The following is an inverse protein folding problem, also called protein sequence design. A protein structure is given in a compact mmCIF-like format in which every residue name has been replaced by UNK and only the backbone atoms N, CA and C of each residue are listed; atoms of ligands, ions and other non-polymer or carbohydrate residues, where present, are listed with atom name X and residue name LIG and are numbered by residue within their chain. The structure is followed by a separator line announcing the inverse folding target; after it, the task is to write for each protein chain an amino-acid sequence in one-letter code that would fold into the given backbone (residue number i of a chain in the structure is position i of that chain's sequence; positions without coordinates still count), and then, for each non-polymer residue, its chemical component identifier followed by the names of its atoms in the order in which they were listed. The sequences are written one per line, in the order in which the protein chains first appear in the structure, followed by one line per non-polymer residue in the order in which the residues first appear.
data_IF_066947525411
#
_entry.id   IF_066947525411
#
_cell.length_a   1.000
_cell.length_b   1.000
_cell.length_c   1.000
_cell.angle_alpha   90.00
_cell.angle_beta   90.00
_cell.angle_gamma   90.00
#
_symmetry.space_group_name_H-M   'P 1'
#
loop_
_entity.id
_entity.type
_entity.pdbx_description
1 polymer ?
#
# COMPACT_ATOMS: atom_id res chain seq x y z
N UNK A 1 14.36 3.74 22.84
CA UNK A 1 13.43 3.80 24.06
C UNK A 1 13.70 2.42 24.52
N UNK A 2 13.24 2.04 25.85
CA UNK A 2 13.74 0.22 26.00
C UNK A 2 12.56 -0.21 26.09
N UNK A 3 12.60 -1.67 25.98
CA UNK A 3 11.91 -2.79 26.35
C UNK A 3 10.81 -2.70 27.33
N UNK A 4 11.24 -2.20 28.21
CA UNK A 4 10.48 -2.56 29.07
C UNK A 4 9.56 -1.47 29.02
N UNK A 5 9.38 -0.37 28.73
CA UNK A 5 8.70 0.76 28.20
C UNK A 5 7.79 0.59 26.81
N UNK A 6 8.50 0.25 26.24
CA UNK A 6 7.05 -0.25 25.20
C UNK A 6 6.21 -1.56 25.46
N UNK A 7 6.62 -2.49 26.02
CA UNK A 7 6.10 -3.54 26.94
C UNK A 7 4.64 -2.73 27.53
N UNK A 8 5.29 -1.64 28.80
CA UNK A 8 3.97 -0.93 29.47
C UNK A 8 2.80 -0.22 28.47
N UNK A 9 3.60 0.35 27.54
CA UNK A 9 2.48 1.31 26.06
C UNK A 9 1.37 0.00 25.66
N UNK A 10 1.98 -0.89 25.38
CA UNK A 10 1.11 -1.92 24.62
C UNK A 10 -0.35 -3.21 25.80
N UNK A 11 0.42 -3.15 27.05
CA UNK A 11 0.04 -3.56 28.06
C UNK A 11 -1.13 -2.14 28.48
N UNK A 12 -0.95 -1.10 28.26
CA UNK A 12 -1.38 -0.30 28.87
C UNK A 12 -3.17 -0.12 27.74
N UNK A 13 -2.55 0.12 26.15
CA UNK A 13 -3.52 -0.24 24.86
C UNK A 13 -4.17 -1.74 24.94
N UNK A 14 -3.70 -2.66 25.66
CA UNK A 14 -4.17 -4.04 26.09
C UNK A 14 -5.45 -3.86 27.17
N UNK A 15 -4.84 -3.26 27.68
CA UNK A 15 -6.24 -3.03 29.20
C UNK A 15 -7.06 -2.02 28.50
N UNK A 16 -6.98 -0.87 27.31
CA UNK A 16 -7.74 -0.03 27.02
C UNK A 16 -8.55 -0.93 26.32
N UNK A 17 -8.22 -1.95 26.15
CA UNK A 17 -8.88 -2.64 24.50
C UNK A 17 -9.76 -3.35 25.40
N UNK A 18 -10.18 -4.28 26.23
CA UNK A 18 -10.41 -4.77 27.10
C UNK A 18 -11.72 -3.98 27.76
N UNK A 19 -11.41 -2.93 27.98
CA UNK A 19 -12.63 -1.98 27.86
C UNK A 19 -13.98 -2.30 27.35
N UNK A 20 -13.85 -2.40 26.05
CA UNK A 20 -14.77 -2.15 25.24
C UNK A 20 -15.26 -1.35 24.61
N UNK A 21 -14.46 0.13 25.07
CA UNK A 21 -14.79 1.14 25.12
C UNK A 21 -14.77 1.35 23.21
N UNK A 22 -14.11 0.95 21.97
CA UNK A 22 -13.64 0.68 20.97
C UNK A 22 -14.58 -0.10 20.20
N UNK A 23 -14.81 -0.73 20.53
CA UNK A 23 -16.24 -1.66 20.23
C UNK A 23 -17.55 -0.49 19.54
N UNK A 24 -17.74 0.35 20.29
CA UNK A 24 -18.68 1.58 19.66
C UNK A 24 -18.05 2.17 18.25
N UNK A 25 -19.49 2.61 17.57
CA UNK A 25 -18.81 2.42 16.25
C UNK A 25 -19.05 4.17 16.16
N UNK A 26 -19.82 4.70 17.32
CA UNK A 26 -19.75 6.23 17.61
C UNK A 26 -18.45 6.88 18.37
N UNK A 27 -17.66 5.82 18.93
CA UNK A 27 -16.40 6.54 19.51
C UNK A 27 -15.01 6.30 18.08
N UNK A 28 -15.48 5.11 16.90
CA UNK A 28 -14.68 5.08 16.01
C UNK A 28 -15.13 6.13 15.22
N UNK A 29 -15.85 6.89 15.34
CA UNK A 29 -16.44 7.93 13.91
C UNK A 29 -16.22 9.06 14.73
N UNK A 30 -15.78 9.29 16.07
CA UNK A 30 -15.54 10.64 16.62
C UNK A 30 -13.92 10.45 16.55
N UNK A 31 -13.62 9.37 16.85
CA UNK A 31 -11.79 9.54 16.38
C UNK A 31 -11.70 9.64 14.82
N UNK A 32 -12.30 8.99 13.95
CA UNK A 32 -11.76 9.66 12.67
C UNK A 32 -11.89 11.10 12.53
N UNK A 33 -13.29 11.67 12.65
CA UNK A 33 -13.51 13.52 13.11
C UNK A 33 -12.20 14.34 13.49
N UNK A 34 -11.56 13.69 14.97
CA UNK A 34 -10.34 14.28 15.37
C UNK A 34 -9.19 13.90 14.05
N UNK A 35 -9.03 13.12 13.69
CA UNK A 35 -7.88 12.93 12.81
C UNK A 35 -8.35 13.86 11.47
N UNK A 36 -9.69 13.75 11.10
CA UNK A 36 -9.73 14.92 9.92
C UNK A 36 -9.27 15.93 10.70
N UNK A 37 -9.75 16.65 11.76
CA UNK A 37 -9.79 17.66 12.23
C UNK A 37 -8.45 18.35 12.54
N UNK A 38 -7.23 17.73 12.67
CA UNK A 38 -5.97 17.37 13.24
C UNK A 38 -5.33 17.39 11.76
N UNK A 39 -5.67 16.95 10.94
CA UNK A 39 -4.78 16.96 9.33
C UNK A 39 -5.11 18.26 9.12
N UNK A 40 -6.48 18.69 8.66
CA UNK A 40 -6.99 19.91 8.26
C UNK A 40 -6.54 21.48 8.90
N UNK A 41 -6.19 20.97 10.18
CA UNK A 41 -5.86 22.31 11.21
C UNK A 41 -4.26 22.97 10.84
N UNK A 42 -3.22 21.69 10.20
CA UNK A 42 -2.07 21.45 10.64
C UNK A 42 -1.50 21.16 9.26
N UNK A 43 -2.36 21.24 7.58
CA UNK A 43 -1.61 21.46 6.97
C UNK A 43 -0.69 22.15 6.09
N UNK A 44 -0.51 23.37 6.80
CA UNK A 44 0.72 23.99 6.23
C UNK A 44 1.55 23.51 7.03
N UNK A 45 1.98 22.86 8.37
CA UNK A 45 3.39 21.99 9.26
C UNK A 45 3.56 20.91 8.68
N UNK A 46 2.55 19.76 8.09
CA UNK A 46 2.48 19.16 6.89
C UNK A 46 3.16 19.43 6.20
N UNK A 47 3.12 20.31 5.21
CA UNK A 47 3.58 20.63 3.69
C UNK A 47 4.74 21.08 4.58
N UNK A 48 4.92 21.74 4.93
CA UNK A 48 6.62 21.95 5.87
C UNK A 48 7.52 21.08 5.64
N UNK A 49 6.97 20.08 7.09
CA UNK A 49 7.96 18.78 7.09
C UNK A 49 8.10 17.73 5.89
N UNK A 50 7.00 17.83 4.97
CA UNK A 50 7.06 17.24 3.32
C UNK A 50 8.28 17.84 2.44
N UNK A 51 8.31 19.32 2.42
CA UNK A 51 9.32 19.75 2.18
C UNK A 51 10.43 19.60 2.73
N UNK A 52 11.01 19.38 3.81
CA UNK A 52 11.95 19.49 4.66
C UNK A 52 12.29 17.98 4.17
N UNK A 53 12.15 16.93 4.21
CA UNK A 53 12.07 15.68 4.31
C UNK A 53 12.74 15.15 2.37
N UNK A 54 11.82 15.41 1.83
CA UNK A 54 11.41 15.14 0.51
C UNK A 54 11.75 15.92 -0.80
N UNK A 55 11.86 17.44 0.16
CA UNK A 55 11.05 18.75 -0.86
C UNK A 55 10.25 18.96 -1.78
N UNK A 56 8.68 18.10 -1.42
CA UNK A 56 7.76 18.49 -1.95
C UNK A 56 7.20 19.56 -2.13
N UNK A 57 6.37 19.80 -3.04
CA UNK A 57 6.15 20.78 -3.32
C UNK A 57 4.59 21.19 -2.65
N UNK A 58 4.36 22.06 -1.74
CA UNK A 58 2.41 22.40 -1.28
C UNK A 58 1.76 21.02 -2.29
N UNK A 59 1.32 21.41 -3.48
CA UNK A 59 0.80 20.75 -4.83
C UNK A 59 0.96 19.36 -4.71
N UNK A 60 1.85 19.00 -4.95
CA UNK A 60 2.23 17.21 -4.63
C UNK A 60 2.09 16.69 -3.36
N UNK A 61 2.22 17.42 -2.19
CA UNK A 61 2.16 17.01 -0.86
C UNK A 61 0.51 17.02 -0.41
N UNK A 62 -0.62 18.00 -0.94
CA UNK A 62 -1.79 17.74 -1.10
C UNK A 62 -2.69 16.51 -1.97
N UNK A 63 -1.92 16.91 -3.48
CA UNK A 63 -2.59 15.44 -4.01
C UNK A 63 -2.21 14.26 -3.41
N UNK A 64 -1.00 13.84 -3.21
CA UNK A 64 -0.22 12.33 -2.82
C UNK A 64 -0.19 12.40 -2.01
N UNK A 65 -1.15 13.16 -0.59
CA UNK A 65 -0.82 12.77 1.03
C UNK A 65 -1.91 12.80 1.29
N UNK A 66 -1.93 14.15 1.70
CA UNK A 66 -2.92 14.80 2.85
C UNK A 66 -4.48 14.75 1.93
N UNK A 67 -4.49 14.67 0.70
CA UNK A 67 -5.68 14.80 0.32
C UNK A 67 -6.40 13.66 -0.01
N UNK A 68 -5.37 12.41 -0.09
CA UNK A 68 -5.83 11.29 -0.35
C UNK A 68 -6.40 10.71 1.07
N UNK A 69 -5.47 11.00 2.44
CA UNK A 69 -5.80 10.75 3.74
C UNK A 69 -7.33 11.50 3.95
N UNK A 70 -7.44 12.30 3.58
CA UNK A 70 -8.78 12.66 3.51
C UNK A 70 -9.72 12.80 2.89
N UNK A 71 -9.75 12.06 1.73
CA UNK A 71 -10.45 11.32 0.71
C UNK A 71 -11.19 10.02 1.49
N UNK A 72 -9.92 8.98 2.17
CA UNK A 72 -10.23 7.77 2.88
C UNK A 72 -10.61 7.97 3.86
N UNK A 73 -10.70 9.38 5.04
CA UNK A 73 -11.50 9.53 6.34
C UNK A 73 -13.05 9.90 5.56
N UNK A 74 -13.28 10.27 4.47
CA UNK A 74 -14.33 10.54 4.02
C UNK A 74 -15.18 9.31 3.89
N UNK A 75 -14.87 8.29 2.92
CA UNK A 75 -14.96 7.29 2.39
C UNK A 75 -15.46 6.32 3.93
N UNK A 76 -14.80 6.82 4.73
CA UNK A 76 -14.58 5.64 5.35
C UNK A 76 -15.78 5.69 6.49
N UNK A 77 -15.95 7.59 7.05
CA UNK A 77 -17.18 7.91 7.76
C UNK A 77 -18.19 7.82 7.47
N UNK A 78 -18.41 7.41 5.88
CA UNK A 78 -19.45 7.49 5.21
C UNK A 78 -20.35 5.95 5.20
N UNK A 79 -19.38 4.62 5.28
CA UNK A 79 -19.43 3.39 5.53
C UNK A 79 -19.51 2.57 6.44
N UNK A 80 -18.60 3.17 7.61
CA UNK A 80 -18.15 2.38 8.77
C UNK A 80 -19.11 1.79 9.14
N UNK A 81 -20.74 2.51 9.63
CA UNK A 81 -21.72 1.73 10.17
C UNK A 81 -22.10 0.96 9.14
N UNK A 82 -22.33 0.34 8.08
CA UNK A 82 -22.41 -0.40 7.39
C UNK A 82 -21.26 -1.15 7.44
N UNK A 83 -19.74 -1.21 7.60
CA UNK A 83 -18.93 -2.32 7.47
C UNK A 83 -19.33 -3.17 8.74
N UNK A 84 -19.16 -2.15 10.13
CA UNK A 84 -19.52 -2.85 11.49
C UNK A 84 -20.84 -3.84 11.69
N UNK A 85 -21.85 -3.67 10.78
CA UNK A 85 -22.96 -4.33 11.02
C UNK A 85 -22.72 -6.03 10.73
N UNK A 86 -23.61 -6.65 11.62
CA UNK A 86 -23.51 -8.12 11.41
C UNK A 86 -23.71 -8.23 10.04
N UNK A 87 -23.56 -9.31 9.19
CA UNK A 87 -23.90 -9.68 7.95
C UNK A 87 -24.59 -11.13 8.22
N UNK A 88 -25.94 -11.09 7.47
CA UNK A 88 -26.94 -12.72 7.77
C UNK A 88 -26.83 -13.26 6.41
N UNK A 89 -26.30 -14.39 6.70
CA UNK A 89 -25.76 -15.20 5.38
C UNK A 89 -26.59 -16.43 5.73
N UNK A 90 -26.92 -17.55 4.67
CA UNK A 90 -27.97 -18.31 4.15
C UNK A 90 -27.83 -19.11 5.50
N UNK A 91 -28.55 -19.71 6.13
CA UNK A 91 -28.87 -20.75 6.95
C UNK A 91 -29.24 -22.33 6.22
N UNK A 92 -27.70 -23.34 5.80
CA UNK A 92 -28.28 -24.64 5.84
C UNK A 92 -29.76 -25.71 6.56
N UNK A 93 -30.75 -26.45 5.65
CA UNK A 93 -31.59 -26.91 6.39
C UNK A 93 -30.98 -27.73 7.52
N UNK A 94 -30.48 -28.14 7.42
CA UNK A 94 -29.47 -29.31 8.37
C UNK A 94 -29.45 -28.66 10.09
N UNK A 95 -29.36 -27.02 9.70
CA UNK A 95 -29.53 -25.80 11.19
C UNK A 95 -30.92 -25.49 10.87
N UNK A 96 -31.89 -26.02 10.75
CA UNK A 96 -33.10 -25.08 11.05
C UNK A 96 -33.36 -24.84 12.43
N UNK A 97 -34.11 -23.42 12.60
CA UNK A 97 -34.47 -22.70 13.60
C UNK A 97 -33.31 -21.90 14.02
N UNK A 98 -32.18 -21.83 12.91
CA UNK A 98 -30.73 -20.76 13.12
C UNK A 98 -30.71 -19.62 12.33
N UNK A 99 -30.23 -18.55 13.26
CA UNK A 99 -30.02 -17.33 12.26
C UNK A 99 -28.22 -17.80 12.25
N UNK A 100 -27.25 -17.64 10.60
CA UNK A 100 -26.30 -17.54 10.62
C UNK A 100 -25.59 -16.23 10.62
N UNK A 101 -24.87 -15.47 10.55
CA UNK A 101 -24.53 -14.23 10.52
C UNK A 101 -22.75 -14.17 10.97
N UNK A 102 -22.29 -13.33 9.99
CA UNK A 102 -20.74 -12.64 9.92
C UNK A 102 -21.08 -11.75 11.02
N UNK A 103 -19.67 -10.76 11.84
CA UNK A 103 -19.49 -10.37 12.59
C UNK A 103 -18.28 -9.88 12.86
N UNK A 104 -17.76 -8.74 12.27
CA UNK A 104 -16.41 -8.50 12.47
C UNK A 104 -16.26 -7.57 13.70
N UNK A 105 -14.89 -8.05 13.84
CA UNK A 105 -14.20 -7.80 15.07
C UNK A 105 -12.90 -7.38 15.08
N UNK A 106 -12.53 -6.43 15.95
CA UNK A 106 -10.87 -6.05 15.87
C UNK A 106 -10.06 -6.98 16.44
N UNK A 107 -9.06 -6.54 15.73
CA UNK A 107 -7.80 -7.83 16.00
C UNK A 107 -7.83 -7.13 17.97
N UNK A 108 -7.26 -5.79 18.19
CA UNK A 108 -7.13 -5.68 19.73
C UNK A 108 -5.58 -4.24 18.93
N UNK A 109 -4.44 -4.97 19.87
CA UNK A 109 -3.51 -3.79 19.33
C UNK A 109 -2.66 -4.05 18.48
N UNK A 110 -2.65 -3.33 17.31
CA UNK A 110 -1.94 -2.99 16.20
C UNK A 110 -0.15 -2.90 15.92
N UNK A 111 0.25 -2.90 15.48
CA UNK A 111 1.55 -2.57 14.80
C UNK A 111 1.51 -1.87 13.24
N UNK A 112 1.83 -0.43 13.31
CA UNK A 112 1.73 -0.23 11.47
C UNK A 112 2.88 0.64 11.55
N UNK A 113 3.98 -0.11 10.49
CA UNK A 113 5.55 0.37 10.22
C UNK A 113 5.39 0.86 9.22
N UNK A 114 5.17 2.27 9.08
CA UNK A 114 5.47 2.83 7.71
C UNK A 114 6.80 3.42 6.75
N UNK A 115 6.69 3.38 5.56
CA UNK A 115 8.00 4.11 5.07
C UNK A 115 7.79 5.85 5.09
N UNK A 116 9.16 6.06 4.71
CA UNK A 116 9.46 7.33 4.31
C UNK A 116 9.34 8.18 3.22
N UNK A 117 8.71 7.15 1.97
CA UNK A 117 8.52 7.95 0.26
C UNK A 117 6.90 8.88 0.63
N UNK A 118 6.58 8.42 1.38
CA UNK A 118 5.00 9.21 1.26
C UNK A 118 4.53 8.84 2.92
N UNK A 119 5.18 9.60 3.78
CA UNK A 119 5.44 9.41 5.37
C UNK A 119 4.16 9.85 5.81
N UNK A 120 3.23 10.65 5.73
CA UNK A 120 1.86 10.49 5.92
C UNK A 120 1.03 10.01 5.11
N UNK A 121 0.54 9.88 3.99
CA UNK A 121 -0.62 8.84 2.83
C UNK A 121 -0.08 7.35 4.26
N UNK A 122 1.06 6.96 3.83
CA UNK A 122 1.55 5.48 4.11
C UNK A 122 1.49 5.10 5.73
N UNK A 123 1.14 6.28 6.34
CA UNK A 123 1.07 6.34 7.97
C UNK A 123 -0.37 6.31 8.38
N UNK A 124 -1.25 7.00 7.73
CA UNK A 124 -1.88 8.04 7.94
C UNK A 124 -3.51 7.11 7.62
N UNK A 125 -3.76 6.81 6.01
CA UNK A 125 -4.58 5.33 5.65
C UNK A 125 -4.54 4.10 6.67
N UNK A 126 -3.39 3.02 6.41
CA UNK A 126 -3.75 2.15 7.60
C UNK A 126 -4.37 2.47 9.00
N UNK A 127 -3.68 3.39 9.06
CA UNK A 127 -3.96 3.87 10.37
C UNK A 127 -5.70 4.39 10.67
N UNK A 128 -6.42 4.68 9.36
CA UNK A 128 -7.84 5.08 9.67
C UNK A 128 -8.97 3.84 9.24
N UNK A 129 -7.87 2.64 8.57
CA UNK A 129 -8.53 1.27 8.52
C UNK A 129 -8.64 0.72 9.86
N UNK A 130 -7.31 1.07 10.77
CA UNK A 130 -7.40 -0.06 11.99
C UNK A 130 -8.58 0.15 12.79
N UNK A 131 -8.81 2.05 13.10
CA UNK A 131 -9.59 2.87 13.91
C UNK A 131 -11.15 2.46 13.48
N UNK A 132 -11.08 2.67 12.19
CA UNK A 132 -12.70 2.05 11.37
C UNK A 132 -13.09 0.74 11.78
N UNK A 133 -11.56 -0.09 11.95
CA UNK A 133 -11.95 -1.45 12.67
C UNK A 133 -12.18 -1.65 13.99
N UNK A 134 -11.97 -0.86 14.85
CA UNK A 134 -11.89 -0.96 16.63
C UNK A 134 -10.48 -1.00 16.90
N UNK A 135 -9.09 -0.82 16.42
CA UNK A 135 -8.16 -1.35 16.87
C UNK A 135 -7.91 -0.54 18.25
N UNK A 136 -6.67 -0.61 18.58
CA UNK A 136 -5.63 0.07 19.05
C UNK A 136 -4.37 0.58 18.37
N UNK A 137 -3.65 1.52 17.81
CA UNK A 137 -2.65 1.18 17.55
C UNK A 137 -1.49 2.05 17.90
N UNK A 138 -0.64 1.11 17.21
CA UNK A 138 1.23 1.96 18.01
C UNK A 138 1.60 2.24 16.34
N UNK A 139 1.76 3.40 16.00
CA UNK A 139 2.53 3.79 15.09
C UNK A 139 4.20 4.11 14.95
N UNK A 140 4.66 3.46 13.70
CA UNK A 140 6.18 3.46 13.80
C UNK A 140 6.73 3.80 12.56
N UNK A 141 6.56 4.87 12.21
CA UNK A 141 7.18 5.83 11.30
C UNK A 141 8.76 5.79 10.90
N UNK A 142 9.10 5.94 9.78
CA UNK A 142 10.21 5.71 9.35
C UNK A 142 11.25 6.86 9.85
N UNK A 143 12.16 6.63 10.16
CA UNK A 143 13.71 7.69 10.73
C UNK A 143 14.14 8.19 9.62
N UNK A 144 14.07 7.56 8.31
CA UNK A 144 14.29 8.24 7.12
C UNK A 144 13.62 9.57 6.84
N UNK A 145 12.42 9.98 7.29
CA UNK A 145 11.62 11.18 7.37
C UNK A 145 11.22 11.74 8.62
N UNK A 146 12.64 11.98 9.31
CA UNK A 146 12.60 12.47 10.68
C UNK A 146 11.72 13.78 10.67
N UNK A 147 11.71 14.67 9.93
CA UNK A 147 10.47 16.03 9.96
C UNK A 147 8.93 15.61 10.28
N UNK A 148 8.46 14.80 9.17
CA UNK A 148 7.22 13.88 9.11
C UNK A 148 6.98 13.15 10.31
N UNK A 149 8.11 12.33 11.05
CA UNK A 149 8.35 11.56 11.77
C UNK A 149 7.93 11.89 13.31
N UNK A 150 8.73 13.13 13.58
CA UNK A 150 8.20 14.15 14.62
C UNK A 150 7.06 14.51 14.51
N UNK A 151 6.61 15.38 13.68
CA UNK A 151 5.80 15.91 13.52
C UNK A 151 4.13 15.12 13.69
N UNK A 152 4.15 13.69 12.92
CA UNK A 152 3.51 12.95 13.65
C UNK A 152 3.04 12.61 14.71
N UNK A 153 4.31 12.08 15.27
CA UNK A 153 4.33 11.99 16.81
C UNK A 153 3.74 12.57 17.57
N UNK A 154 4.16 14.28 17.54
CA UNK A 154 3.97 15.44 18.17
C UNK A 154 2.16 15.31 18.17
N UNK A 155 1.65 15.57 16.64
CA UNK A 155 0.22 16.21 16.58
C UNK A 155 -0.72 14.93 17.18
N UNK A 156 -0.34 13.35 17.07
CA UNK A 156 -1.16 12.50 17.59
C UNK A 156 -1.13 12.25 18.86
N UNK A 157 -0.14 12.64 19.57
CA UNK A 157 0.22 12.56 21.32
C UNK A 157 -0.62 13.99 21.75
N UNK A 158 -0.59 15.30 21.06
CA UNK A 158 -1.65 16.06 21.15
C UNK A 158 -3.05 15.70 21.29
N UNK A 159 -3.82 14.77 20.20
CA UNK A 159 -5.43 14.80 19.96
C UNK A 159 -5.89 13.54 20.46
N UNK A 160 -4.49 12.63 20.68
CA UNK A 160 -5.22 10.72 20.88
C UNK A 160 -4.47 10.88 22.43
N UNK A 161 -5.22 9.92 23.55
CA UNK A 161 -4.67 9.24 24.51
C UNK A 161 -3.89 7.88 23.98
N UNK A 162 -2.38 8.10 24.65
CA UNK A 162 -1.31 7.13 24.32
C UNK A 162 -1.85 5.41 24.65
N UNK A 163 -3.33 5.89 25.57
CA UNK A 163 -3.52 4.19 25.52
C UNK A 163 -4.70 3.42 24.52
N UNK A 164 -4.48 4.51 23.22
CA UNK A 164 -5.66 4.04 22.32
C UNK A 164 -5.15 4.23 20.88
N UNK A 165 -3.50 5.17 21.27
CA UNK A 165 -3.33 6.02 19.81
C UNK A 165 -1.96 6.20 20.35
N UNK A 166 -0.81 5.88 19.71
CA UNK A 166 0.47 6.30 20.02
C UNK A 166 1.85 6.10 19.39
N UNK A 167 2.63 7.34 19.04
CA UNK A 167 3.65 7.04 17.63
C UNK A 167 4.92 6.99 18.54
N UNK A 168 6.04 5.92 18.17
CA UNK A 168 7.26 5.57 18.72
C UNK A 168 8.08 5.77 17.29
N UNK A 169 8.45 7.20 17.55
CA UNK A 169 9.73 7.60 16.55
C UNK A 169 11.23 6.57 17.13
N UNK A 170 12.10 6.56 16.06
CA UNK A 170 13.37 5.72 16.31
C UNK A 170 13.61 5.26 14.81
N UNK A 171 14.79 4.32 15.27
CA UNK A 171 15.65 3.82 14.14
C UNK A 171 15.25 2.17 13.83
N UNK A 172 16.78 1.52 13.65
CA UNK A 172 16.59 0.06 13.49
C UNK A 172 16.36 -0.72 14.97
N UNK A 173 17.08 -0.10 16.18
CA UNK A 173 16.94 -0.63 17.47
C UNK A 173 15.40 -0.69 18.02
N UNK A 174 14.57 0.58 17.36
CA UNK A 174 13.12 0.85 17.74
C UNK A 174 12.67 -0.25 17.17
N UNK A 175 12.68 -0.65 15.77
CA UNK A 175 11.67 -1.56 15.02
C UNK A 175 12.00 -3.24 15.67
N UNK A 176 13.71 -3.07 15.75
CA UNK A 176 13.75 -4.77 16.24
C UNK A 176 13.01 -4.79 17.55
N UNK A 177 13.21 -3.95 18.36
CA UNK A 177 12.40 -4.21 20.08
C UNK A 177 10.85 -3.70 19.56
N UNK A 178 10.19 -3.27 18.59
CA UNK A 178 8.64 -3.48 18.73
C UNK A 178 8.19 -4.70 18.19
N UNK A 179 9.13 -5.27 16.90
CA UNK A 179 8.71 -6.78 16.07
C UNK A 179 8.95 -7.82 17.42
N UNK A 180 9.72 -7.67 18.35
CA UNK A 180 9.56 -8.63 19.72
C UNK A 180 8.57 -8.58 20.30
N UNK A 181 7.91 -7.88 20.44
CA UNK A 181 6.44 -7.43 20.87
C UNK A 181 5.38 -8.40 20.73
N UNK A 182 4.51 -8.94 21.27
CA UNK A 182 3.38 -9.27 21.08
C UNK A 182 2.30 -8.43 20.62
N UNK A 183 2.06 -8.55 19.33
CA UNK A 183 0.76 -7.54 18.92
C UNK A 183 -0.62 -8.63 17.89
N UNK A 184 -1.36 -8.23 17.99
CA UNK A 184 -2.37 -8.63 17.70
C UNK A 184 -2.35 -8.66 15.99
N UNK A 185 -1.88 -7.37 15.33
CA UNK A 185 -1.90 -7.95 14.04
C UNK A 185 -0.70 -6.43 13.87
N UNK A 186 -0.08 -6.70 12.60
CA UNK A 186 1.33 -5.93 11.88
C UNK A 186 0.70 -5.63 10.38
N UNK A 187 0.67 -4.38 10.64
CA UNK A 187 0.72 -3.58 8.97
C UNK A 187 2.35 -3.05 8.54
N UNK A 188 3.06 -3.78 8.21
CA UNK A 188 4.51 -3.33 7.33
C UNK A 188 4.78 -2.50 5.63
N UNK A 189 5.03 -1.13 5.56
CA UNK A 189 5.08 -0.94 4.31
C UNK A 189 6.20 -0.53 4.03
N UNK A 190 7.34 -1.01 3.20
CA UNK A 190 8.22 -1.33 2.91
C UNK A 190 9.31 -2.31 2.01
N UNK A 191 10.62 -2.33 2.07
CA UNK A 191 11.36 -3.03 1.80
C UNK A 191 11.25 -4.33 1.90
N UNK A 192 11.13 -5.59 0.83
CA UNK A 192 11.39 -6.83 1.07
C UNK A 192 11.87 -7.79 1.82
N UNK A 193 13.34 -7.42 1.56
CA UNK A 193 13.91 -7.51 3.22
C UNK A 193 13.82 -7.43 4.62
N UNK A 194 12.93 -6.23 4.81
CA UNK A 194 12.52 -6.07 6.42
C UNK A 194 10.95 -6.57 6.17
N UNK A 195 10.30 -6.96 5.24
CA UNK A 195 9.02 -7.49 5.56
C UNK A 195 9.74 -9.12 6.04
N UNK A 196 10.07 -10.09 4.79
CA UNK A 196 10.46 -11.00 5.54
C UNK A 196 11.22 -11.11 6.95
N UNK A 197 11.59 -9.96 7.42
CA UNK A 197 11.84 -9.77 9.14
C UNK A 197 10.68 -9.81 9.86
N UNK A 198 9.96 -8.87 9.54
CA UNK A 198 8.53 -8.63 10.39
C UNK A 198 7.42 -10.34 10.46
N UNK A 199 7.53 -10.82 9.04
CA UNK A 199 6.99 -12.07 8.78
C UNK A 199 7.58 -12.70 9.64
N UNK A 200 8.74 -12.96 9.99
CA UNK A 200 9.58 -13.61 10.60
C UNK A 200 9.16 -13.44 12.22
N UNK A 201 9.66 -12.58 12.40
CA UNK A 201 9.58 -11.89 14.33
C UNK A 201 7.74 -12.25 14.30
N UNK A 202 7.08 -11.95 13.36
CA UNK A 202 5.68 -11.97 13.50
C UNK A 202 4.99 -13.42 14.14
N UNK A 203 5.65 -14.38 13.17
CA UNK A 203 5.55 -16.18 13.39
C UNK A 203 5.38 -16.79 14.62
N UNK A 204 6.79 -15.77 15.63
CA UNK A 204 6.80 -16.28 17.11
C UNK A 204 5.61 -15.93 17.67
N UNK A 205 5.06 -15.21 17.67
CA UNK A 205 3.50 -14.95 18.12
C UNK A 205 1.89 -14.98 17.20
N UNK A 206 2.19 -16.01 16.29
CA UNK A 206 1.21 -16.02 15.34
C UNK A 206 0.40 -15.10 14.70
N UNK A 207 1.18 -14.06 15.13
CA UNK A 207 0.68 -12.46 14.90
C UNK A 207 0.19 -12.31 13.09
N UNK A 208 -1.10 -12.46 12.38
CA UNK A 208 -1.14 -12.34 11.48
C UNK A 208 -0.14 -10.83 10.42
N UNK A 209 -0.16 -10.74 9.29
CA UNK A 209 0.38 -9.87 8.87
C UNK A 209 0.17 -9.04 7.51
N UNK A 210 -0.14 -7.79 7.15
CA UNK A 210 0.32 -7.00 5.57
C UNK A 210 1.48 -6.98 5.48
N UNK A 211 1.44 -7.22 4.22
CA UNK A 211 2.82 -6.71 3.83
C UNK A 211 2.84 -6.10 2.50
N UNK A 212 3.23 -4.47 2.52
CA UNK A 212 2.99 -3.93 1.21
C UNK A 212 4.67 -3.51 0.90
N UNK A 213 5.09 -4.01 -0.13
CA UNK A 213 6.37 -4.24 -0.70
C UNK A 213 6.51 -3.37 -1.52
N UNK A 214 7.70 -3.75 -2.40
CA UNK A 214 7.91 -3.27 -3.52
C UNK A 214 7.97 -3.94 -4.82
N UNK A 215 8.38 -3.92 -6.24
CA UNK A 215 8.82 -4.75 -7.67
C UNK A 215 9.40 -3.73 -8.56
N UNK A 216 9.57 -4.79 -9.33
CA UNK A 216 9.97 -3.78 -11.06
C UNK A 216 8.58 -4.08 -11.42
N UNK A 217 7.77 -3.00 -11.33
CA UNK A 217 6.36 -2.57 -11.98
C UNK A 217 6.58 -2.62 -13.38
N UNK A 218 6.45 -2.91 -14.80
CA UNK A 218 6.17 -2.92 -16.11
C UNK A 218 5.29 -1.91 -16.33
N UNK A 219 5.67 -1.16 -17.56
CA UNK A 219 5.31 -0.60 -18.48
C UNK A 219 4.77 -0.65 -19.78
N UNK A 220 3.94 -1.25 -19.72
CA UNK A 220 3.91 -2.19 -21.48
C UNK A 220 3.04 -0.91 -22.47
N UNK A 221 3.73 -0.55 -23.55
CA UNK A 221 2.86 0.25 -24.78
C UNK A 221 2.81 -0.67 -25.76
N UNK A 222 2.01 -1.12 -26.15
CA UNK A 222 2.04 -1.79 -27.73
C UNK A 222 1.77 -0.95 -29.12
N UNK A 223 1.76 -1.53 -29.69
CA UNK A 223 1.64 -1.07 -31.59
C UNK A 223 0.79 -0.16 -31.45
N UNK A 224 -0.62 -0.65 -30.63
CA UNK A 224 -2.16 0.49 -30.85
C UNK A 224 -1.99 1.74 -29.97
N UNK A 225 -0.99 1.99 -29.16
CA UNK A 225 -1.15 3.33 -27.61
C UNK A 225 -1.35 4.45 -28.74
N UNK A 226 -1.17 5.37 -27.65
CA UNK A 226 -1.07 6.96 -28.10
C UNK A 226 -0.23 7.30 -27.32
N UNK A 227 0.88 7.52 -28.33
CA UNK A 227 2.11 7.57 -27.90
C UNK A 227 2.35 9.21 -26.90
N UNK A 228 1.54 9.78 -27.21
CA UNK A 228 1.46 11.05 -26.53
C UNK A 228 0.80 11.68 -25.45
N UNK A 229 -0.15 10.45 -25.43
CA UNK A 229 -0.82 10.67 -24.06
C UNK A 229 -0.44 9.07 -22.85
N UNK A 230 0.60 8.40 -23.50
CA UNK A 230 0.93 7.18 -22.65
C UNK A 230 1.94 7.90 -22.07
N UNK A 231 3.16 8.63 -23.18
CA UNK A 231 4.50 9.43 -22.25
C UNK A 231 4.11 10.60 -21.55
N UNK A 232 2.99 10.84 -21.82
CA UNK A 232 2.85 12.25 -20.78
C UNK A 232 1.95 11.54 -19.60
N UNK A 233 1.60 10.47 -19.52
CA UNK A 233 1.21 9.70 -18.24
C UNK A 233 2.49 8.96 -17.49
N UNK A 234 3.03 8.03 -18.17
CA UNK A 234 4.34 7.51 -18.09
C UNK A 234 5.46 8.61 -17.37
N UNK A 235 5.27 9.68 -17.90
CA UNK A 235 6.77 10.44 -17.13
C UNK A 235 5.77 11.11 -15.87
N UNK A 236 4.15 11.32 -15.93
CA UNK A 236 3.46 12.02 -14.34
C UNK A 236 4.20 10.91 -13.80
N UNK A 237 3.32 9.44 -13.48
CA UNK A 237 3.63 7.95 -12.47
C UNK A 237 5.13 8.14 -12.67
N UNK A 238 5.88 7.96 -13.35
CA UNK A 238 7.42 7.96 -13.26
C UNK A 238 8.21 9.04 -11.99
N UNK A 239 7.57 10.21 -12.85
CA UNK A 239 8.63 10.98 -12.04
C UNK A 239 8.24 11.68 -10.88
N UNK A 240 6.90 11.38 -10.44
CA UNK A 240 5.93 11.38 -9.02
C UNK A 240 7.21 11.14 -8.20
N UNK A 241 7.43 12.40 -7.06
CA UNK A 241 8.00 12.21 -6.09
C UNK A 241 9.78 11.67 -6.51
N UNK A 242 10.33 12.32 -7.45
CA UNK A 242 11.20 11.65 -7.89
C UNK A 242 11.65 10.25 -8.10
N UNK A 243 10.41 9.83 -8.81
CA UNK A 243 10.48 8.47 -8.78
C UNK A 243 10.45 7.37 -8.00
N UNK A 244 10.19 7.79 -6.63
CA UNK A 244 9.86 7.50 -4.90
C UNK A 244 8.92 6.47 -4.53
N UNK A 245 8.57 5.68 -5.31
CA UNK A 245 6.96 5.56 -5.49
C UNK A 245 7.02 3.75 -5.89
N UNK A 246 6.61 3.08 -4.90
CA UNK A 246 6.29 1.28 -5.08
C UNK A 246 5.69 1.33 -6.17
N UNK A 247 4.86 2.09 -6.98
CA UNK A 247 4.36 1.60 -7.99
C UNK A 247 4.41 2.52 -9.36
N UNK A 248 5.30 3.01 -8.96
CA UNK A 248 6.12 3.69 -10.33
C UNK A 248 6.71 2.59 -11.82
N UNK A 249 6.27 3.42 -12.81
CA UNK A 249 6.91 2.78 -13.89
C UNK A 249 8.61 2.38 -13.69
N UNK A 250 8.90 1.34 -13.41
CA UNK A 250 10.29 0.69 -12.96
C UNK A 250 10.98 0.74 -14.57
N UNK A 251 10.32 0.22 -15.22
CA UNK A 251 10.80 -0.13 -16.05
C UNK A 251 9.77 0.60 -18.00
N UNK A 252 10.06 0.72 -18.79
CA UNK A 252 8.88 0.54 -19.90
C UNK A 252 9.36 -0.55 -21.01
N UNK A 253 8.46 -1.15 -21.58
CA UNK A 253 8.46 -2.21 -22.43
C UNK A 253 7.43 -2.05 -23.59
N UNK A 254 8.35 -1.52 -24.42
CA UNK A 254 7.04 -1.41 -26.10
C UNK A 254 7.98 -2.38 -26.88
N UNK A 255 6.63 -2.05 -27.90
CA UNK A 255 6.62 -2.72 -29.00
C UNK A 255 8.18 -2.30 -29.97
N UNK A 256 8.89 -2.95 -30.49
CA UNK A 256 10.41 -2.33 -30.96
C UNK A 256 9.63 -1.35 -32.39
N UNK A 257 8.68 -1.63 -32.83
CA UNK A 257 8.72 -0.22 -34.07
C UNK A 257 8.36 0.65 -33.63
N UNK A 258 7.76 0.74 -32.19
CA UNK A 258 7.23 2.20 -31.83
C UNK A 258 7.80 2.67 -30.69
N UNK A 259 9.48 2.50 -30.66
CA UNK A 259 10.44 2.90 -29.64
C UNK A 259 10.82 4.04 -29.88
N UNK A 260 10.99 4.70 -31.12
CA UNK A 260 11.77 6.00 -31.39
C UNK A 260 10.75 6.82 -31.16
N UNK A 261 10.11 6.49 -31.58
CA UNK A 261 8.25 7.67 -31.30
C UNK A 261 8.42 7.85 -30.20
N UNK A 262 8.49 7.05 -28.74
CA UNK A 262 7.70 6.63 -27.64
C UNK A 262 8.88 7.93 -27.09
N UNK A 263 10.09 7.63 -27.44
CA UNK A 263 11.18 8.23 -26.84
C UNK A 263 11.47 9.33 -27.07
N UNK A 264 10.55 10.04 -28.35
CA UNK A 264 10.72 11.59 -28.55
C UNK A 264 9.37 12.08 -27.91
N UNK A 265 8.91 11.28 -27.99
CA UNK A 265 7.47 11.77 -27.23
C UNK A 265 7.53 11.97 -25.24
N UNK A 266 8.56 10.78 -24.92
CA UNK A 266 9.04 11.24 -23.48
C UNK A 266 10.25 12.40 -23.45
N UNK A 267 10.72 12.51 -23.77
CA UNK A 267 11.47 13.68 -24.22
C UNK A 267 10.52 15.27 -23.77
N UNK A 268 10.02 14.98 -25.23
CA UNK A 268 9.16 16.08 -25.05
C UNK A 268 8.24 16.47 -23.80
N UNK A 269 7.89 15.02 -22.99
CA UNK A 269 7.03 15.26 -22.14
C UNK A 269 7.88 15.66 -20.58
N UNK A 270 9.11 15.19 -20.99
CA UNK A 270 10.04 15.35 -19.48
C UNK A 270 10.10 16.82 -19.52
N UNK A 271 10.59 17.52 -20.53
CA UNK A 271 10.32 18.97 -21.12
C UNK A 271 9.31 19.63 -20.90
N UNK A 272 8.52 19.27 -20.75
CA UNK A 272 6.96 19.70 -20.66
C UNK A 272 6.68 19.96 -19.18
N UNK A 273 6.73 18.67 -18.85
CA UNK A 273 6.54 18.62 -17.15
C UNK A 273 7.58 19.46 -16.08
N UNK A 274 8.58 19.28 -16.33
CA UNK A 274 9.67 19.47 -15.49
C UNK A 274 10.62 20.82 -15.88
N UNK A 275 10.95 21.01 -17.11
CA UNK A 275 11.44 22.23 -17.77
C UNK A 275 13.00 21.45 -18.03
N UNK A 276 13.59 22.69 -18.94
CA UNK A 276 14.79 22.04 -19.08
C UNK A 276 15.53 22.19 -18.30
N UNK A 277 15.87 22.79 -17.16
CA UNK A 277 16.82 22.61 -16.19
C UNK A 277 15.69 21.73 -15.08
N UNK A 278 15.33 20.67 -14.92
CA UNK A 278 14.90 20.02 -13.48
C UNK A 278 15.23 19.96 -12.42
N UNK A 279 16.32 20.33 -11.93
CA UNK A 279 17.28 20.61 -11.24
C UNK A 279 16.60 22.08 -10.20
N UNK A 280 16.56 23.20 -11.00
CA UNK A 280 15.94 24.45 -10.56
C UNK A 280 14.76 24.15 -10.79
N UNK A 281 13.90 23.51 -10.98
CA UNK A 281 12.07 23.10 -10.85
C UNK A 281 12.19 23.63 -9.21
N UNK A 282 11.52 24.62 -8.88
CA UNK A 282 10.80 24.60 -7.44
C UNK A 282 9.73 23.29 -6.81
N UNK A 283 9.09 22.61 -7.88
CA UNK A 283 8.18 21.75 -7.93
C UNK A 283 8.96 20.36 -7.68
N UNK A 284 9.79 20.18 -8.13
CA UNK A 284 10.94 18.81 -8.44
C UNK A 284 11.79 18.80 -7.16
N UNK A 285 11.23 17.43 -6.35
CA UNK A 285 11.51 17.10 -5.35
C UNK A 285 13.20 16.72 -5.09
N UNK A 286 13.35 15.87 -4.06
CA UNK A 286 14.55 15.25 -3.73
C UNK A 286 14.78 14.03 -3.45
N UNK A 287 16.07 13.03 -3.76
CA UNK A 287 16.01 11.85 -3.16
C UNK A 287 16.15 12.00 -1.36
N UNK A 288 15.61 11.00 -0.84
CA UNK A 288 15.30 11.03 0.64
C UNK A 288 16.91 11.17 1.18
N UNK A 289 17.77 10.75 0.90
CA UNK A 289 19.12 10.84 1.90
C UNK A 289 20.13 10.35 1.11
N UNK A 290 21.42 10.27 1.19
CA UNK A 290 22.76 10.35 0.89
C UNK A 290 23.08 8.78 0.02
N UNK A 291 21.97 7.88 1.26
CA UNK A 291 22.35 6.32 1.09
C UNK A 291 21.90 6.17 -0.50
N UNK A 292 20.35 6.32 -0.54
CA UNK A 292 19.35 6.01 -1.31
C UNK A 292 20.02 6.84 -2.79
N UNK A 293 20.95 8.17 -2.80
CA UNK A 293 21.19 9.15 -3.72
C UNK A 293 22.33 8.15 -4.43
N UNK A 294 23.60 7.91 -3.68
CA UNK A 294 24.10 7.43 -4.19
C UNK A 294 24.04 5.67 -5.12
N UNK A 295 23.04 5.11 -4.39
CA UNK A 295 22.36 3.49 -4.91
C UNK A 295 22.09 3.99 -5.87
N UNK A 296 21.27 5.06 -6.87
CA UNK A 296 20.51 5.44 -7.33
C UNK A 296 21.54 5.68 -8.29
N UNK A 297 22.43 6.66 -7.76
CA UNK A 297 23.21 7.28 -9.21
C UNK A 297 24.50 6.15 -9.33
N UNK A 298 24.76 5.15 -8.58
CA UNK A 298 25.36 3.78 -8.99
C UNK A 298 24.61 2.70 -10.18
N UNK A 299 23.12 2.91 -9.95
CA UNK A 299 22.57 2.56 -11.46
C UNK A 299 22.72 3.21 -12.89
N UNK A 300 22.60 4.79 -12.75
CA UNK A 300 22.94 5.59 -13.64
C UNK A 300 24.28 5.22 -14.33
N UNK A 301 24.07 4.42 -15.73
CA UNK A 301 24.79 4.01 -17.09
C UNK A 301 25.32 5.23 -17.91
N UNK A 302 26.17 5.95 -17.56
CA UNK A 302 25.89 6.97 -18.78
C UNK A 302 26.39 6.69 -20.31
N UNK A 303 26.75 5.38 -20.68
CA UNK A 303 26.60 5.07 -21.86
C UNK A 303 25.45 4.86 -22.62
N UNK A 304 24.42 4.41 -21.88
CA UNK A 304 22.81 4.26 -21.86
C UNK A 304 21.93 5.46 -21.89
N UNK A 305 22.41 6.55 -21.41
CA UNK A 305 21.57 7.81 -20.91
C UNK A 305 21.35 8.47 -22.23
N UNK A 306 19.91 8.52 -22.90
CA UNK A 306 19.77 9.17 -23.59
C UNK A 306 19.18 10.47 -23.52
N UNK A 307 18.78 11.00 -22.63
CA UNK A 307 18.21 12.19 -21.89
C UNK A 307 18.41 12.56 -20.25
N UNK A 308 18.21 13.98 -20.03
CA UNK A 308 18.76 13.75 -18.56
C UNK A 308 19.99 13.47 -18.08
N UNK A 309 20.22 12.56 -16.94
CA UNK A 309 21.39 11.92 -16.06
C UNK A 309 21.98 13.43 -15.33
N UNK A 310 21.92 14.52 -15.43
CA UNK A 310 22.13 15.73 -14.62
C UNK A 310 21.75 15.09 -13.12
N UNK A 311 22.75 15.25 -11.95
CA UNK A 311 22.82 15.12 -10.57
C UNK A 311 23.61 16.37 -9.94
N UNK A 312 22.56 16.34 -8.68
CA UNK A 312 23.70 17.51 -7.61
C UNK A 312 23.37 16.74 -6.17
N UNK A 313 24.83 16.15 -5.87
CA UNK A 313 24.91 15.67 -4.77
C UNK A 313 24.73 16.55 -3.75
N UNK A 314 24.75 18.07 -3.52
CA UNK A 314 24.16 18.87 -2.67
C UNK A 314 23.13 19.16 -2.09
N UNK A 315 22.41 19.45 -3.43
CA UNK A 315 20.98 18.89 -3.15
C UNK A 315 20.10 17.63 -3.67
N UNK A 316 20.69 16.82 -3.23
CA UNK A 316 20.26 15.00 -3.55
C UNK A 316 19.54 14.76 -4.44
N UNK A 317 19.42 15.71 -5.20
CA UNK A 317 18.64 15.57 -6.88
C UNK A 317 19.23 14.99 -7.80
N UNK A 318 18.38 14.35 -8.86
CA UNK A 318 18.86 13.22 -10.01
C UNK A 318 17.63 13.79 -11.10
N UNK A 319 17.98 13.98 -11.88
CA UNK A 319 17.14 14.79 -13.20
C UNK A 319 16.39 13.30 -13.75
N UNK A 320 15.20 13.71 -13.99
CA UNK A 320 14.44 12.55 -14.88
C UNK A 320 15.21 12.38 -16.05
N UNK A 321 15.63 11.02 -16.17
CA UNK A 321 16.96 10.34 -17.25
C UNK A 321 15.82 8.78 -17.56
N UNK A 322 16.03 9.04 -19.02
CA UNK A 322 16.03 8.28 -19.60
C UNK A 322 17.11 7.09 -19.56
N UNK A 323 16.98 5.82 -20.19
CA UNK A 323 18.26 4.71 -20.72
C UNK A 323 17.40 4.19 -22.09
N UNK A 324 18.49 4.03 -22.60
CA UNK A 324 17.67 3.05 -24.12
C UNK A 324 19.12 1.76 -24.12
N UNK A 325 19.22 0.99 -25.04
CA UNK A 325 20.34 0.37 -24.86
C UNK A 325 19.96 -0.54 -23.81
N UNK A 326 19.37 -0.67 -22.72
CA UNK A 326 18.99 -1.82 -21.70
C UNK A 326 18.59 -3.19 -21.93
N UNK A 327 19.03 -4.14 -21.38
CA UNK A 327 18.72 -5.40 -21.56
C UNK A 327 18.48 -6.08 -19.75
N UNK A 328 17.88 -6.82 -19.71
CA UNK A 328 17.47 -7.48 -18.60
C UNK A 328 18.33 -7.82 -17.88
N UNK A 329 19.45 -7.98 -17.97
CA UNK A 329 20.82 -8.76 -17.37
C UNK A 329 21.76 -7.05 -17.00
N UNK A 330 21.29 -6.03 -17.04
CA UNK A 330 21.88 -4.84 -16.63
C UNK A 330 21.75 -4.46 -14.97
N UNK A 331 22.39 -4.16 -14.75
CA UNK A 331 22.57 -3.61 -12.77
C UNK A 331 20.80 -2.56 -12.28
N UNK A 332 20.69 -2.03 -13.15
CA UNK A 332 19.42 -1.29 -13.18
C UNK A 332 17.94 -2.11 -13.38
N UNK A 333 18.18 -3.43 -14.12
CA UNK A 333 16.81 -4.56 -13.83
C UNK A 333 17.03 -4.95 -13.04
N UNK A 334 17.92 -5.73 -12.38
CA UNK A 334 18.23 -6.36 -11.21
C UNK A 334 17.58 -5.97 -9.99
N UNK A 335 17.30 -4.90 -9.18
CA UNK A 335 16.47 -4.24 -8.61
C UNK A 335 15.69 -3.09 -8.99
N UNK A 336 14.91 -2.91 -8.05
CA UNK A 336 13.77 -2.23 -8.03
C UNK A 336 14.49 -0.41 -8.06
N UNK A 337 14.02 0.55 -9.06
CA UNK A 337 15.04 1.84 -8.89
C UNK A 337 14.90 2.76 -7.79
N UNK A 338 13.29 2.66 -7.73
CA UNK A 338 13.07 3.69 -6.49
C UNK A 338 13.34 4.90 -6.76
N UNK A 339 13.65 5.24 -8.08
CA UNK A 339 14.68 6.61 -8.25
C UNK A 339 14.07 7.24 -9.67
N UNK A 340 14.76 8.51 -9.91
CA UNK A 340 13.93 9.01 -11.31
C UNK A 340 15.14 8.39 -12.79
N UNK A 341 15.20 7.18 -12.93
CA UNK A 341 15.65 6.51 -14.13
C UNK A 341 14.79 5.67 -14.49
N UNK A 342 14.52 5.92 -15.85
CA UNK A 342 13.28 5.22 -16.52
C UNK A 342 14.31 4.43 -17.63
N UNK A 343 14.34 3.43 -17.90
CA UNK A 343 14.89 2.43 -18.92
C UNK A 343 13.81 2.18 -20.17
N UNK A 344 14.19 1.93 -21.61
CA UNK A 344 13.34 1.99 -22.29
C UNK A 344 13.62 0.27 -22.79
N UNK A 345 12.83 -0.75 -23.10
CA UNK A 345 13.49 -2.07 -23.07
C UNK A 345 12.04 -2.39 -24.64
N UNK A 346 12.35 -3.38 -25.06
CA UNK A 346 11.58 -3.10 -26.65
C UNK A 346 11.12 -4.56 -26.35
N UNK A 347 10.26 -5.48 -27.21
CA UNK A 347 9.45 -6.65 -27.45
C UNK A 347 8.76 -6.70 -28.87
N UNK A 348 9.30 -7.85 -29.50
CA UNK A 348 8.80 -8.31 -31.14
C UNK A 348 7.24 -8.59 -30.86
N UNK A 349 6.84 -9.09 -29.72
CA UNK A 349 5.29 -9.97 -30.10
C UNK A 349 4.86 -9.70 -28.36
N UNK A 350 3.65 -9.46 -28.30
CA UNK A 350 2.95 -9.36 -26.81
C UNK A 350 3.33 -10.26 -26.36
N UNK A 351 3.07 -11.83 -26.27
CA UNK A 351 3.41 -12.85 -26.24
C UNK A 351 5.01 -13.18 -25.49
N UNK A 352 5.79 -12.60 -25.60
CA UNK A 352 7.05 -12.86 -25.45
C UNK A 352 7.31 -11.76 -24.38
N UNK A 353 6.34 -10.16 -24.57
CA UNK A 353 6.63 -9.67 -23.15
C UNK A 353 5.70 -9.93 -21.86
N UNK A 354 4.47 -10.60 -22.10
CA UNK A 354 3.89 -11.47 -21.18
C UNK A 354 4.60 -12.32 -20.47
N UNK A 355 5.21 -13.32 -21.96
CA UNK A 355 6.45 -14.72 -21.19
C UNK A 355 7.61 -13.74 -20.02
N UNK A 356 8.17 -12.80 -20.74
CA UNK A 356 9.23 -11.96 -19.84
C UNK A 356 8.26 -11.95 -18.71
N UNK A 357 7.59 -11.03 -18.56
CA UNK A 357 6.52 -10.71 -17.18
C UNK A 357 6.66 -11.46 -16.46
N UNK A 358 6.07 -12.94 -16.44
CA UNK A 358 5.81 -14.10 -15.97
C UNK A 358 6.99 -14.78 -15.18
N UNK A 359 7.88 -14.31 -15.84
CA UNK A 359 9.58 -15.02 -15.70
C UNK A 359 9.90 -14.54 -14.29
N UNK A 360 9.43 -12.96 -14.50
CA UNK A 360 10.32 -12.34 -13.41
C UNK A 360 9.17 -12.64 -11.60
N UNK A 361 9.47 -11.60 -10.60
CA UNK A 361 8.99 -11.73 -9.52
C UNK A 361 7.26 -11.02 -9.86
N UNK A 362 6.61 -11.40 -9.32
CA UNK A 362 5.30 -10.84 -9.53
C UNK A 362 5.88 -9.36 -9.05
N UNK A 363 4.75 -8.33 -9.55
CA UNK A 363 5.74 -6.75 -9.55
C UNK A 363 4.11 -6.42 -8.35
N UNK A 364 4.44 -5.44 -7.73
CA UNK A 364 3.32 -4.55 -7.08
C UNK A 364 2.35 -3.93 -8.32
N UNK A 365 2.88 -3.07 -9.13
CA UNK A 365 1.91 -3.04 -10.25
C UNK A 365 2.23 -2.85 -11.47
N UNK A 366 1.22 -3.07 -12.70
CA UNK A 366 1.00 -3.25 -13.96
C UNK A 366 0.76 -2.73 -14.63
N UNK A 367 1.15 -1.66 -15.69
CA UNK A 367 0.57 -0.70 -16.41
C UNK A 367 0.82 -1.54 -17.95
N UNK A 368 -0.79 -1.14 -18.98
CA UNK A 368 -0.65 -1.20 -20.11
C UNK A 368 -1.28 0.09 -21.32
N UNK A 369 -0.79 0.71 -21.95
CA UNK A 369 -1.30 1.40 -22.99
C UNK A 369 -1.66 0.05 -24.27
N UNK A 370 -2.68 0.47 -24.51
CA UNK A 370 -3.23 -0.33 -25.77
C UNK A 370 -4.58 0.23 -26.32
N UNK A 371 -4.65 0.54 -27.68
CA UNK A 371 -6.13 0.55 -27.75
C UNK A 371 -7.08 -0.82 -28.59
N UNK A 372 -6.68 -1.62 -28.23
CA UNK A 372 -6.73 -3.32 -28.94
C UNK A 372 -7.18 -4.11 -27.45
N UNK A 373 -8.38 -4.15 -27.29
CA UNK A 373 -9.53 -4.96 -26.17
C UNK A 373 -8.72 -6.56 -25.87
N UNK A 374 -8.53 -6.90 -27.33
CA UNK A 374 -7.82 -8.25 -26.99
C UNK A 374 -6.39 -8.27 -25.87
N UNK A 375 -5.69 -7.15 -26.81
CA UNK A 375 -3.97 -7.06 -25.98
C UNK A 375 -4.91 -7.08 -24.09
N UNK A 376 -5.99 -5.90 -24.11
CA UNK A 376 -6.02 -5.17 -22.82
C UNK A 376 -6.54 -7.32 -21.97
N UNK A 377 -7.18 -7.64 -22.66
CA UNK A 377 -8.05 -9.16 -22.01
C UNK A 377 -6.88 -9.74 -22.03
N UNK A 378 -6.46 -9.84 -22.66
CA UNK A 378 -4.77 -11.40 -22.79
C UNK A 378 -3.73 -11.05 -21.82
N UNK A 379 -3.37 -9.61 -21.53
CA UNK A 379 -2.51 -9.19 -20.45
C UNK A 379 -3.10 -9.30 -19.40
N UNK A 380 -3.75 -8.91 -18.84
CA UNK A 380 -4.82 -8.55 -17.51
C UNK A 380 -5.25 -10.27 -16.75
N UNK A 381 -5.64 -11.18 -18.33
CA UNK A 381 -5.34 -12.64 -17.94
C UNK A 381 -4.17 -13.18 -17.58
N UNK A 382 -3.26 -12.75 -18.39
CA UNK A 382 -2.10 -13.92 -18.30
C UNK A 382 -1.29 -13.54 -17.54
N UNK A 383 -0.93 -12.12 -16.93
CA UNK A 383 -0.21 -11.43 -16.26
C UNK A 383 -0.59 -11.55 -14.75
N UNK A 384 0.51 -12.04 -13.57
CA UNK A 384 -0.04 -11.60 -12.36
C UNK A 384 0.58 -10.37 -12.00
N UNK A 385 -0.05 -9.68 -11.08
CA UNK A 385 0.65 -8.40 -10.43
C UNK A 385 -0.49 -7.91 -9.45
N UNK A 386 0.03 -7.06 -8.49
CA UNK A 386 -0.98 -6.69 -7.34
C UNK A 386 -2.10 -5.55 -7.61
N UNK A 387 -1.86 -4.68 -8.83
CA UNK A 387 -2.98 -4.11 -9.61
C UNK A 387 -2.42 -3.42 -10.58
N UNK A 388 -2.97 -2.11 -11.23
CA UNK A 388 -2.75 -1.77 -12.37
C UNK A 388 -3.41 -0.65 -13.07
N UNK A 389 -3.20 -0.57 -14.29
CA UNK A 389 -4.03 0.26 -15.12
C UNK A 389 -3.31 0.38 -16.79
N UNK A 390 -5.04 0.60 -17.09
CA UNK A 390 -4.92 0.53 -18.73
C UNK A 390 -5.14 2.26 -19.05
N UNK A 391 -4.10 2.07 -19.89
CA UNK A 391 -4.28 3.43 -20.85
C UNK A 391 -3.99 4.65 -19.87
N UNK A 392 -3.22 4.27 -17.97
CA UNK A 392 -2.94 5.17 -17.24
C UNK A 392 -1.89 4.80 -16.49
N UNK A 393 -1.46 5.35 -15.03
CA UNK A 393 -0.40 4.73 -14.57
C UNK A 393 -0.60 5.22 -12.94
N UNK A 394 -0.28 4.11 -11.66
CA UNK A 394 -0.35 4.62 -10.57
C UNK A 394 -1.74 5.11 -10.29
N UNK A 395 -2.42 5.63 -10.75
CA UNK A 395 -4.16 6.01 -10.25
C UNK A 395 -4.74 5.42 -9.77
N UNK A 396 -4.34 3.92 -9.71
CA UNK A 396 -5.24 2.21 -9.21
C UNK A 396 -5.26 2.65 -7.57
N UNK A 397 -4.57 3.42 -6.88
CA UNK A 397 -3.78 3.60 -5.46
C UNK A 397 -4.77 4.42 -4.81
N UNK A 398 -4.96 5.51 -6.21
CA UNK A 398 -6.05 6.61 -5.50
C UNK A 398 -7.42 6.58 -5.52
N UNK A 399 -8.02 5.77 -5.10
CA UNK A 399 -9.32 4.81 -4.34
C UNK A 399 -9.92 4.63 -3.48
N UNK A 400 -10.70 4.96 -2.61
CA UNK A 400 -11.11 3.88 -1.43
C UNK A 400 -12.50 3.10 -2.22
N UNK A 401 -12.11 2.68 -3.38
CA UNK A 401 -13.35 1.63 -3.58
C UNK A 401 -12.85 0.75 -4.20
N UNK A 402 -11.50 1.02 -3.96
CA UNK A 402 -10.74 -0.65 -4.47
C UNK A 402 -9.55 -1.17 -3.69
N UNK A 403 -9.27 -2.53 -3.01
CA UNK A 403 -8.19 -2.81 -2.48
C UNK A 403 -7.19 -2.46 -3.04
N UNK A 404 -5.71 -2.13 -2.60
CA UNK A 404 -4.15 -2.06 -3.14
C UNK A 404 -3.54 -2.94 -2.11
N UNK A 405 -2.75 -3.64 -2.74
CA UNK A 405 -2.11 -4.26 -2.66
C UNK A 405 -1.17 -5.73 -3.62
N UNK A 406 -0.22 -5.90 -2.87
CA UNK A 406 0.87 -6.96 -3.73
C UNK A 406 0.22 -8.62 -3.57
N UNK A 407 0.84 -8.91 -4.47
CA UNK A 407 0.90 -10.57 -4.51
C UNK A 407 2.54 -11.06 -4.84
N UNK A 408 2.39 -12.19 -3.62
CA UNK A 408 4.48 -12.86 -3.46
C UNK A 408 5.16 -11.94 -3.15
N UNK A 409 6.22 -11.49 -4.24
CA UNK A 409 7.62 -11.35 -3.35
C UNK A 409 6.97 -9.52 -3.27
N UNK A 410 5.77 -8.81 -3.71
CA UNK A 410 5.27 -7.89 -4.06
C UNK A 410 4.30 -7.60 -2.92
N UNK A 411 3.70 -8.46 -1.74
CA UNK A 411 2.99 -8.65 -0.77
C UNK A 411 2.33 -9.47 -0.21
N UNK A 412 1.68 -9.01 0.41
CA UNK A 412 0.33 -10.30 1.22
C UNK A 412 -0.66 -9.01 2.05
N UNK A 413 -1.81 -9.47 1.84
CA UNK A 413 -2.78 -8.82 2.44
C UNK A 413 -2.93 -7.01 0.84
N UNK A 414 -4.23 -6.38 1.57
CA UNK A 414 -4.88 -5.62 0.52
C UNK A 414 -5.53 -4.04 1.47
N UNK A 415 -5.75 -2.91 1.18
CA UNK A 415 -5.99 -2.30 2.28
C UNK A 415 -6.87 -1.20 1.37
N UNK A 416 -7.16 0.15 2.07
CA UNK A 416 -8.02 1.06 1.44
C UNK A 416 -9.52 0.49 1.65
N UNK A 417 -10.47 1.81 2.19
CA UNK A 417 -11.45 1.56 2.00
C UNK A 417 -11.86 0.24 2.72
N UNK A 418 -13.19 -0.68 2.23
CA UNK A 418 -13.84 -1.91 2.73
C UNK A 418 -12.61 -2.52 2.95
N UNK A 419 -12.25 -2.69 1.81
CA UNK A 419 -10.75 -3.91 2.07
C UNK A 419 -9.74 -3.67 3.25
N UNK A 420 -9.66 -2.76 3.56
CA UNK A 420 -8.34 -1.96 4.92
C UNK A 420 -10.05 -2.27 6.28
N UNK A 421 -10.89 -2.18 5.94
CA UNK A 421 -11.89 -2.30 7.30
C UNK A 421 -11.85 -4.02 7.14
N UNK A 422 -11.78 -4.81 6.49
CA UNK A 422 -11.62 -6.24 6.29
C UNK A 422 -10.25 -6.58 7.03
N UNK A 423 -9.52 -5.94 6.47
CA UNK A 423 -7.60 -6.22 7.21
C UNK A 423 -7.57 -5.97 7.91
N UNK A 424 -7.73 -4.75 8.87
CA UNK A 424 -8.07 -4.56 10.21
C UNK A 424 -8.65 -5.32 11.07
N UNK A 425 -9.71 -6.28 10.39
CA UNK A 425 -11.02 -6.93 11.31
C UNK A 425 -11.13 -8.43 11.33
N UNK A 426 -10.72 -9.35 12.34
CA UNK A 426 -11.59 -10.91 12.23
C UNK A 426 -12.33 -11.07 12.00
N UNK A 427 -13.66 -11.41 11.10
CA UNK A 427 -14.65 -11.84 11.17
C UNK A 427 -15.14 -13.46 12.05
N UNK A 428 -15.91 -12.91 12.96
CA UNK A 428 -16.20 -14.18 13.61
C UNK A 428 -17.98 -14.38 13.32
N UNK A 429 -17.86 -15.96 12.48
CA UNK A 429 -18.75 -17.13 12.14
C UNK A 429 -19.74 -17.23 13.63
N UNK A 430 -20.81 -17.03 13.43
CA UNK A 430 -22.36 -17.02 14.38
C UNK A 430 -23.01 -18.01 13.98
N UNK A 431 -23.75 -18.61 14.68
CA UNK A 431 -24.97 -19.56 14.41
C UNK A 431 -25.51 -19.26 15.71
N UNK A 432 -26.67 -18.68 15.62
CA UNK A 432 -27.82 -18.59 16.95
C UNK A 432 -28.44 -19.32 16.79
N UNK A 433 -28.70 -20.65 17.63
CA UNK A 433 -30.06 -21.75 17.28
C UNK A 433 -30.81 -21.31 18.85
N UNK A 434 -31.89 -21.15 18.14
CA UNK A 434 -33.72 -21.38 18.95
C UNK A 434 -33.29 -22.86 20.31
N UNK A 435 -33.85 -22.05 21.19
CA UNK A 435 -33.67 -23.44 22.23
C UNK A 435 -35.16 -23.48 22.35
N UNK A 436 -35.91 -23.18 21.71
CA UNK A 436 -37.75 -23.99 21.81
C UNK A 436 -37.85 -25.18 21.14
N UNK A 437 -36.78 -25.82 20.17
CA UNK A 437 -36.84 -26.55 19.33
C UNK A 437 -35.24 -27.20 19.18
N UNK A 438 -35.36 -28.64 19.58
CA UNK A 438 -34.02 -29.53 19.03
C UNK A 438 -34.66 -30.62 18.07
N UNK A 439 -33.36 -30.89 17.39
CA UNK A 439 -33.75 -31.93 16.72
C UNK A 439 -32.46 -33.08 16.85
N UNK A 440 -33.31 -34.40 17.21
CA UNK A 440 -32.53 -35.58 18.01
C UNK A 440 -31.91 -36.07 16.78
N UNK A 441 -31.41 -36.25 15.47
CA UNK A 441 -31.14 -36.73 14.60
C UNK A 441 -29.43 -36.76 14.62
N UNK A 442 -29.01 -35.69 15.44
CA UNK A 442 -27.43 -35.30 15.71
C UNK A 442 -27.17 -36.13 16.87
N UNK A 443 -27.91 -36.77 17.44
CA UNK A 443 -27.50 -37.24 18.50
C UNK A 443 -27.30 -38.49 18.88
N UNK A 444 -26.74 -39.20 19.35
CA UNK A 444 -26.64 -40.55 19.59
C UNK A 444 -27.94 -41.09 20.48
N UNK A 445 -27.99 -41.90 20.28
CA UNK A 445 -27.77 -43.61 19.52
C UNK A 445 -27.44 -43.22 18.19
N UNK A 446 -27.18 -43.42 17.18
CA UNK A 446 -26.73 -43.33 15.51
C UNK A 446 -27.92 -44.84 14.89
N UNK A 447 -28.50 -44.52 14.83
CA UNK A 447 -29.67 -45.63 13.85
C UNK A 447 -29.50 -45.20 12.73
N UNK A 448 -29.94 -46.55 12.00
CA UNK A 448 -29.89 -45.95 10.20
C UNK A 448 -31.17 -45.02 9.67
N UNK A 449 -32.05 -44.99 10.43
CA UNK A 449 -33.35 -43.72 10.14
C UNK A 449 -32.80 -42.53 10.10
N UNK A 450 -31.45 -42.16 11.16
CA UNK A 450 -31.33 -41.15 11.72
C UNK A 450 -30.07 -40.70 10.29
N UNK A 451 -29.46 -41.77 9.28
CA UNK A 451 -28.62 -41.93 8.39
C UNK A 451 -29.26 -41.32 7.16
N UNK A 452 -30.70 -42.04 7.38
CA UNK A 452 -31.13 -41.54 5.71
C UNK A 452 -32.14 -40.47 6.15
N UNK A 453 -32.22 -39.83 6.57
CA UNK A 453 -32.86 -38.21 7.12
C UNK A 453 -31.69 -37.51 6.58
N UNK A 454 -30.40 -37.33 7.47
CA UNK A 454 -29.04 -37.25 6.79
C UNK A 454 -28.97 -36.72 5.84
N UNK A 455 -29.12 -38.02 4.87
CA UNK A 455 -28.48 -38.20 3.34
C UNK A 455 -29.28 -37.32 2.65
N UNK A 456 -30.73 -37.17 3.04
CA UNK A 456 -31.47 -36.08 2.15
C UNK A 456 -31.26 -34.97 2.49
N UNK A 457 -31.13 -34.06 3.51
CA UNK A 457 -30.66 -32.84 4.08
C UNK A 457 -29.29 -32.30 3.89
N UNK A 458 -28.65 -33.09 3.47
CA UNK A 458 -26.65 -33.01 3.34
C UNK A 458 -26.52 -33.04 1.52
N UNK A 459 -27.14 -34.25 1.36
CA UNK A 459 -26.84 -35.13 -0.31
C UNK A 459 -27.99 -34.59 -1.24
#
# INVERSE_FOLDING_TARGET
MENTEMKKIIDRQRAFFHTGTTLDVSFRIAALKRLQYMIRRHEKEIEAALLLDLKKSSFESYMCETGLVLDEIHYMLRHIRSFAKEQDVRTPLAQFCSRSYRKPSPYGVTLIVSPWNYPILLTLDPLIDAIAAGNKVILKPSAYSPACSDLLAKLIHRYFPAKYLTVITGGRSENTALLQQHFDYIFFTGSKTVGREVMRQASSHLTPVTLELGGKSPCLVDESADLALAARRIVFGKFLNCGQTCVAPDYVYCDEKRKEALICELKRQITKQFGSEPLKNPSYGKIINQKHFERIRRLLNPEKVIFGGNVNPDTLQIAPTLLDHVTFEDAIMQEEIFGPLLPVITYRTLDEAITRINSMECPLALYLFSKKKENIEKVTAKCQFGGGCVNDTIIHLATPYMGFGGCGESGMGSYHGKDGFETFSHTKSIVDKKTWIDLPVRYQPYRPVKKWLLKKVLG
#
